data_IF_562404292900
#
_entry.id   IF_562404292900
#
_cell.length_a   1.000
_cell.length_b   1.000
_cell.length_c   1.000
_cell.angle_alpha   90.00
_cell.angle_beta   90.00
_cell.angle_gamma   90.00
#
_symmetry.space_group_name_H-M   'P 1'
#
loop_
_entity.id
_entity.type
_entity.pdbx_description
1 polymer ?
#
# COMPACT_ATOMS: atom_id res chain seq x y z
N UNK A 1 24.31 58.32 -35.92
CA UNK A 1 25.39 57.75 -35.25
C UNK A 1 24.98 56.01 -35.10
N UNK A 2 25.59 55.27 -35.58
CA UNK A 2 25.45 53.66 -35.39
C UNK A 2 26.07 53.31 -34.70
N UNK A 3 25.56 52.42 -33.51
CA UNK A 3 25.99 51.69 -32.66
C UNK A 3 26.33 50.09 -32.88
N UNK A 4 27.60 50.45 -33.18
CA UNK A 4 27.81 48.72 -33.21
C UNK A 4 28.14 47.72 -31.87
N UNK A 5 27.40 46.63 -31.80
CA UNK A 5 27.69 45.55 -30.76
C UNK A 5 28.14 44.76 -31.28
N UNK A 6 29.78 44.40 -30.94
CA UNK A 6 30.10 42.91 -31.38
C UNK A 6 29.73 41.56 -31.11
N UNK A 7 29.82 40.43 -31.75
CA UNK A 7 29.32 39.18 -31.11
C UNK A 7 30.33 38.67 -30.80
N UNK A 8 30.12 38.07 -29.63
CA UNK A 8 30.57 36.95 -28.45
C UNK A 8 31.61 35.72 -29.32
N UNK A 9 32.42 35.12 -28.82
CA UNK A 9 33.80 34.33 -29.35
C UNK A 9 33.10 32.82 -28.86
N UNK A 10 32.95 31.95 -30.06
CA UNK A 10 32.19 30.72 -30.04
C UNK A 10 33.35 29.67 -29.31
N UNK A 11 32.53 28.89 -28.34
CA UNK A 11 33.48 27.71 -28.09
C UNK A 11 33.89 26.41 -29.34
N UNK A 12 35.18 26.35 -29.25
CA UNK A 12 35.02 25.47 -29.78
C UNK A 12 34.94 23.90 -29.47
N UNK A 13 34.43 23.05 -30.86
CA UNK A 13 34.02 21.69 -30.86
C UNK A 13 35.11 21.12 -30.11
N UNK A 14 34.46 19.94 -29.85
CA UNK A 14 35.08 18.88 -28.94
C UNK A 14 35.34 17.76 -30.24
N UNK A 15 37.16 17.46 -29.81
CA UNK A 15 37.98 16.93 -30.46
C UNK A 15 37.41 15.38 -30.35
N UNK A 16 36.90 14.36 -31.28
CA UNK A 16 36.65 12.80 -31.67
C UNK A 16 37.85 12.00 -31.41
N UNK A 17 37.90 11.57 -29.84
CA UNK A 17 39.20 10.23 -29.96
C UNK A 17 38.79 8.92 -30.61
N UNK A 18 39.33 8.41 -31.32
CA UNK A 18 39.11 7.31 -32.02
C UNK A 18 39.77 5.99 -30.90
N UNK A 19 38.63 4.90 -31.04
CA UNK A 19 38.14 3.98 -29.97
C UNK A 19 38.91 2.99 -29.78
N UNK A 20 38.86 2.78 -28.23
CA UNK A 20 39.59 1.60 -27.23
C UNK A 20 38.90 0.55 -27.21
N UNK A 21 39.04 -0.32 -28.13
CA UNK A 21 38.01 -1.51 -27.73
C UNK A 21 38.84 -2.55 -25.99
N UNK A 22 37.71 -1.83 -24.98
CA UNK A 22 38.21 -3.06 -24.10
C UNK A 22 36.80 -4.35 -23.92
N UNK A 23 37.52 -5.28 -23.81
CA UNK A 23 36.42 -6.50 -23.81
C UNK A 23 35.99 -6.49 -22.17
N UNK A 24 34.56 -6.35 -21.89
CA UNK A 24 33.80 -6.23 -20.88
C UNK A 24 33.54 -8.22 -20.62
N UNK A 25 34.28 -8.44 -19.00
CA UNK A 25 34.18 -9.50 -18.81
C UNK A 25 32.59 -9.88 -18.45
N UNK A 26 32.10 -10.53 -18.97
CA UNK A 26 31.21 -11.75 -18.96
C UNK A 26 30.06 -10.96 -17.68
N UNK A 27 28.81 -10.84 -16.92
CA UNK A 27 28.44 -10.71 -15.98
C UNK A 27 28.13 -12.18 -15.44
N UNK A 28 28.45 -11.84 -13.76
CA UNK A 28 28.19 -13.68 -12.84
C UNK A 28 26.99 -13.45 -13.01
N UNK A 29 27.25 -14.93 -13.26
CA UNK A 29 25.91 -15.81 -13.09
C UNK A 29 25.14 -15.64 -11.56
N UNK A 30 23.76 -15.08 -11.73
CA UNK A 30 23.37 -15.19 -10.18
C UNK A 30 23.07 -16.72 -9.77
N UNK A 31 23.73 -16.52 -8.40
CA UNK A 31 23.18 -17.95 -7.64
C UNK A 31 21.61 -17.67 -7.09
N UNK A 32 21.12 -18.87 -6.73
CA UNK A 32 20.10 -18.94 -6.56
C UNK A 32 19.85 -18.42 -4.82
N UNK A 33 19.50 -17.14 -4.92
CA UNK A 33 19.50 -16.78 -3.48
C UNK A 33 18.03 -16.94 -3.04
N UNK A 34 17.59 -17.23 -1.89
CA UNK A 34 16.18 -17.39 -1.26
C UNK A 34 15.25 -16.20 -1.34
N UNK A 35 13.59 -16.73 -2.49
CA UNK A 35 12.82 -15.70 -2.10
C UNK A 35 12.35 -15.98 -0.50
N UNK A 36 12.27 -14.93 -0.11
CA UNK A 36 11.27 -14.88 0.99
C UNK A 36 10.17 -15.10 0.29
N UNK A 37 9.50 -15.83 0.95
CA UNK A 37 7.88 -16.00 0.51
C UNK A 37 6.97 -15.05 1.42
N UNK A 38 6.48 -14.09 0.28
CA UNK A 38 5.39 -13.31 0.47
C UNK A 38 4.20 -14.16 -0.05
N UNK A 39 3.49 -14.94 1.27
CA UNK A 39 2.21 -15.82 0.74
C UNK A 39 1.10 -14.19 0.31
N UNK A 40 0.65 -14.22 -0.71
CA UNK A 40 -0.38 -13.28 -1.02
C UNK A 40 -1.07 -14.31 -2.27
N UNK A 41 -2.05 -15.16 -1.39
CA UNK A 41 -2.89 -16.33 -2.21
C UNK A 41 -3.77 -14.85 -3.17
N UNK A 42 -4.09 -15.13 -4.41
CA UNK A 42 -5.22 -14.34 -4.91
C UNK A 42 -6.12 -15.18 -6.26
N UNK A 43 -6.66 -15.38 -5.38
CA UNK A 43 -7.85 -17.08 -6.17
C UNK A 43 -8.48 -16.52 -6.89
N UNK A 44 -8.11 -16.82 -8.39
CA UNK A 44 -8.86 -16.70 -9.44
C UNK A 44 -9.74 -17.96 -9.76
N UNK A 45 -11.23 -17.45 -9.64
CA UNK A 45 -11.89 -18.47 -10.25
C UNK A 45 -12.09 -18.97 -11.69
N UNK A 46 -11.69 -19.90 -12.19
CA UNK A 46 -12.17 -20.05 -13.43
C UNK A 46 -13.38 -20.79 -13.63
N UNK A 47 -13.81 -20.28 -15.31
CA UNK A 47 -15.05 -20.47 -15.53
C UNK A 47 -15.47 -21.50 -16.22
N UNK A 48 -17.02 -22.42 -15.75
CA UNK A 48 -17.38 -23.36 -16.27
C UNK A 48 -18.63 -23.46 -16.02
N UNK A 49 -19.48 -23.21 -17.88
CA UNK A 49 -20.68 -22.86 -17.61
C UNK A 49 -21.14 -24.55 -17.91
N UNK A 50 -22.33 -24.72 -16.81
CA UNK A 50 -23.27 -25.50 -16.70
C UNK A 50 -24.58 -25.34 -15.97
N UNK A 51 -25.69 -25.01 -16.53
CA UNK A 51 -27.08 -24.95 -15.44
C UNK A 51 -27.49 -24.19 -14.61
N UNK A 52 -28.48 -22.98 -15.02
CA UNK A 52 -29.01 -22.36 -14.49
C UNK A 52 -29.87 -22.63 -12.93
N UNK A 53 -29.46 -21.90 -11.68
CA UNK A 53 -30.28 -21.89 -10.67
C UNK A 53 -29.88 -20.79 -10.54
N UNK A 54 -31.16 -19.92 -10.24
CA UNK A 54 -30.79 -18.14 -9.72
C UNK A 54 -30.13 -18.22 -8.28
N UNK A 55 -28.66 -17.29 -8.54
CA UNK A 55 -27.54 -16.65 -7.57
C UNK A 55 -28.43 -15.86 -6.90
N UNK A 56 -29.08 -15.98 -5.38
CA UNK A 56 -29.28 -14.53 -5.05
C UNK A 56 -28.57 -13.52 -4.83
N UNK A 57 -28.30 -12.35 -4.87
CA UNK A 57 -27.37 -11.09 -4.88
C UNK A 57 -26.84 -11.27 -3.68
N UNK A 58 -25.77 -11.13 -3.09
CA UNK A 58 -24.79 -11.25 -2.29
C UNK A 58 -25.58 -9.97 -1.24
N UNK A 59 -25.79 -9.73 -0.06
CA UNK A 59 -26.30 -8.81 0.68
C UNK A 59 -25.11 -7.90 0.97
N UNK A 60 -25.27 -6.55 0.23
CA UNK A 60 -24.43 -5.43 0.79
C UNK A 60 -24.06 -5.43 1.90
N UNK A 61 -22.57 -5.10 2.59
CA UNK A 61 -22.44 -5.02 3.99
C UNK A 61 -23.54 -4.52 5.36
N UNK A 62 -23.97 -4.59 6.13
CA UNK A 62 -24.67 -3.67 7.06
C UNK A 62 -23.94 -2.85 6.91
N UNK A 63 -25.46 -1.42 6.72
CA UNK A 63 -24.62 0.12 6.97
C UNK A 63 -24.06 0.45 8.79
N UNK A 64 -23.16 0.78 8.93
CA UNK A 64 -22.89 1.65 9.83
C UNK A 64 -23.58 1.32 11.05
N UNK A 65 -23.88 0.83 12.25
CA UNK A 65 -24.58 1.50 13.38
C UNK A 65 -24.93 2.09 13.90
N UNK A 66 -24.75 3.45 13.31
CA UNK A 66 -25.16 4.44 13.37
C UNK A 66 -24.54 5.34 12.30
N UNK A 67 -25.27 5.35 11.37
CA UNK A 67 -24.74 6.94 10.35
C UNK A 67 -25.03 7.83 10.99
N UNK A 68 -24.18 8.00 10.52
CA UNK A 68 -23.53 9.78 10.88
C UNK A 68 -24.70 10.51 10.26
N UNK A 69 -25.86 11.05 10.65
CA UNK A 69 -26.56 12.01 9.57
C UNK A 69 -25.61 13.11 8.59
N UNK A 70 -25.96 12.57 7.09
CA UNK A 70 -25.40 13.61 6.04
C UNK A 70 -25.17 15.30 6.51
N UNK A 71 -24.85 15.91 6.69
CA UNK A 71 -24.54 17.14 7.11
C UNK A 71 -25.82 17.61 6.86
N UNK A 72 -26.22 18.73 8.02
CA UNK A 72 -27.46 19.36 7.67
C UNK A 72 -27.20 20.60 6.61
N UNK A 73 -28.15 20.65 5.57
CA UNK A 73 -27.66 22.12 4.90
C UNK A 73 -27.08 23.82 5.96
N UNK A 74 -26.19 23.98 5.12
CA UNK A 74 -25.84 25.40 5.78
C UNK A 74 -26.60 25.96 6.94
N UNK A 75 -26.49 25.47 8.18
CA UNK A 75 -27.87 26.19 9.00
C UNK A 75 -27.74 27.86 9.22
N UNK A 76 -28.91 28.13 9.50
CA UNK A 76 -29.40 29.93 9.52
C UNK A 76 -27.74 30.16 10.53
N UNK A 77 -27.60 29.96 11.50
CA UNK A 77 -26.40 29.94 12.27
C UNK A 77 -25.03 29.92 11.98
N UNK A 78 -24.59 28.86 10.80
CA UNK A 78 -23.19 29.07 10.29
C UNK A 78 -23.16 30.01 9.00
N UNK A 79 -24.44 30.76 8.47
CA UNK A 79 -24.21 31.63 7.35
C UNK A 79 -24.29 32.55 8.09
N UNK A 80 -24.76 33.43 9.73
CA UNK A 80 -24.82 34.18 10.02
C UNK A 80 -23.16 34.47 10.34
N UNK A 81 -22.75 32.91 11.34
CA UNK A 81 -21.18 33.18 12.25
C UNK A 81 -19.88 33.61 10.63
N UNK A 82 -20.30 32.76 9.71
CA UNK A 82 -19.19 32.49 8.37
C UNK A 82 -19.12 33.12 7.17
N UNK A 83 -20.49 33.49 7.59
CA UNK A 83 -21.17 34.01 5.74
C UNK A 83 -20.66 33.33 4.85
N UNK A 84 -19.32 34.02 3.31
CA UNK A 84 -19.49 33.44 2.57
C UNK A 84 -17.79 33.15 2.41
N UNK A 85 -17.21 33.57 3.86
CA UNK A 85 -15.72 33.52 4.23
C UNK A 85 -15.23 31.61 4.18
N UNK A 86 -14.17 31.54 4.53
CA UNK A 86 -13.95 29.90 4.85
C UNK A 86 -13.41 30.16 6.18
N UNK A 87 -13.90 29.03 6.92
CA UNK A 87 -14.23 28.46 8.35
C UNK A 87 -12.64 29.29 9.54
N UNK A 88 -11.70 28.91 8.75
CA UNK A 88 -10.32 29.60 9.44
C UNK A 88 -9.36 30.72 8.90
N UNK A 89 -10.43 31.53 8.07
CA UNK A 89 -10.20 32.70 7.59
C UNK A 89 -10.14 33.96 9.18
N UNK A 90 -11.38 33.70 10.03
CA UNK A 90 -10.94 35.16 11.20
C UNK A 90 -9.96 34.23 12.28
N UNK A 91 -9.04 32.74 11.91
CA UNK A 91 -8.45 32.53 13.01
C UNK A 91 -6.78 33.00 13.20
N UNK A 92 -6.15 33.27 14.11
CA UNK A 92 -5.14 33.67 14.67
C UNK A 92 -4.43 32.85 15.58
N UNK A 93 -2.74 31.91 15.35
CA UNK A 93 -2.54 31.29 16.29
C UNK A 93 -1.43 32.59 17.26
N UNK A 94 -1.46 32.19 18.55
CA UNK A 94 -0.45 32.71 19.38
C UNK A 94 0.59 31.80 19.54
N UNK A 95 1.83 32.55 18.75
CA UNK A 95 3.01 31.96 18.76
C UNK A 95 4.19 33.42 19.46
N UNK A 96 5.32 33.09 19.40
CA UNK A 96 6.33 33.64 19.60
C UNK A 96 7.08 34.26 18.17
N UNK A 97 7.43 35.81 18.61
CA UNK A 97 7.65 35.98 16.86
C UNK A 97 7.19 35.94 15.57
N UNK A 98 7.61 36.95 14.67
CA UNK A 98 7.00 36.68 13.63
C UNK A 98 6.62 35.46 12.55
N UNK A 99 7.74 34.71 13.04
CA UNK A 99 7.45 33.02 12.04
C UNK A 99 6.88 32.09 12.70
N UNK A 100 5.85 31.32 12.72
CA UNK A 100 5.32 30.53 13.45
C UNK A 100 6.10 29.41 13.40
N UNK A 101 5.91 28.15 14.51
CA UNK A 101 6.53 26.97 14.15
C UNK A 101 5.63 26.30 13.25
N UNK A 102 6.91 25.70 12.07
CA UNK A 102 5.83 24.86 10.92
C UNK A 102 5.32 23.91 11.02
N UNK A 103 5.20 23.56 12.81
CA UNK A 103 4.42 22.24 13.00
C UNK A 103 2.90 23.10 13.98
N UNK A 104 1.84 22.29 13.86
CA UNK A 104 0.78 22.91 14.50
C UNK A 104 0.64 22.18 15.86
N UNK A 105 -0.01 22.20 17.34
CA UNK A 105 0.09 21.21 18.05
C UNK A 105 -0.93 20.43 17.82
N UNK A 106 -0.06 19.34 18.08
CA UNK A 106 -1.08 17.79 17.94
C UNK A 106 -2.24 17.78 18.30
N UNK A 107 -3.25 18.38 19.67
CA UNK A 107 -4.40 18.39 19.34
C UNK A 107 -5.15 19.69 19.88
N UNK A 108 -5.93 19.83 20.29
CA UNK A 108 -6.66 21.23 20.75
C UNK A 108 -7.88 20.33 22.33
N UNK A 109 -8.01 19.64 21.29
CA UNK A 109 -8.88 18.60 22.53
C UNK A 109 -8.01 17.72 23.67
N UNK A 110 -8.08 17.98 25.06
CA UNK A 110 -7.62 17.00 25.54
C UNK A 110 -8.27 16.32 27.16
N UNK A 111 -8.18 15.17 26.57
CA UNK A 111 -9.33 15.24 27.64
C UNK A 111 -10.46 15.50 27.90
N UNK A 112 -11.42 15.88 26.55
CA UNK A 112 -12.40 16.23 26.06
C UNK A 112 -12.74 17.57 26.63
N UNK A 113 -11.66 18.47 27.04
CA UNK A 113 -11.36 19.88 27.56
C UNK A 113 -10.91 20.74 26.10
N UNK A 114 -11.22 21.70 25.74
CA UNK A 114 -10.36 22.35 24.64
C UNK A 114 -9.11 23.21 25.34
N UNK A 115 -8.36 23.68 24.37
CA UNK A 115 -7.65 24.62 25.14
C UNK A 115 -7.88 26.10 24.72
N UNK A 116 -7.28 26.90 25.50
CA UNK A 116 -7.69 27.85 25.25
C UNK A 116 -8.13 28.91 24.17
N UNK A 117 -7.10 28.48 22.96
CA UNK A 117 -7.54 29.58 22.05
C UNK A 117 -7.19 28.11 21.00
N UNK A 118 -8.45 27.13 20.49
CA UNK A 118 -8.74 26.16 19.87
C UNK A 118 -8.93 26.38 18.74
N UNK A 119 -8.66 25.34 17.23
CA UNK A 119 -8.43 25.51 16.15
C UNK A 119 -9.77 26.29 15.30
N UNK A 120 -9.91 26.30 14.49
CA UNK A 120 -11.09 26.22 13.66
C UNK A 120 -12.29 25.51 13.56
N UNK A 121 -11.67 24.21 13.43
CA UNK A 121 -12.84 22.83 13.76
C UNK A 121 -13.36 22.86 15.04
N UNK A 122 -11.87 22.77 15.90
CA UNK A 122 -12.31 22.45 17.70
C UNK A 122 -13.04 23.11 18.20
N UNK A 123 -13.01 25.02 17.67
CA UNK A 123 -13.71 25.63 18.48
C UNK A 123 -15.79 25.16 18.25
N UNK A 124 -15.65 24.89 17.14
CA UNK A 124 -17.29 24.73 16.56
C UNK A 124 -17.63 23.55 17.05
N UNK A 125 -18.51 22.61 17.36
CA UNK A 125 -18.63 21.61 17.61
C UNK A 125 -19.69 20.83 16.74
N UNK A 126 -20.38 21.71 16.30
CA UNK A 126 -21.17 21.28 15.28
C UNK A 126 -20.93 21.29 13.65
N UNK A 127 -19.34 21.65 13.43
CA UNK A 127 -18.26 21.54 12.51
C UNK A 127 -17.78 20.23 11.97
N UNK A 128 -18.43 19.47 11.56
CA UNK A 128 -18.31 17.89 12.19
C UNK A 128 -17.27 16.93 10.46
N UNK A 129 -16.18 16.75 10.88
CA UNK A 129 -15.26 16.57 9.66
C UNK A 129 -15.35 15.15 8.95
N UNK A 130 -16.52 15.17 7.72
CA UNK A 130 -16.84 13.64 7.21
C UNK A 130 -16.42 13.85 5.90
N UNK A 131 -16.51 12.48 5.18
CA UNK A 131 -16.49 12.81 3.25
C UNK A 131 -17.88 13.36 2.84
N UNK A 132 -18.42 13.19 3.40
CA UNK A 132 -19.77 13.47 3.31
C UNK A 132 -20.29 15.51 3.08
N UNK A 133 -19.01 15.89 3.79
CA UNK A 133 -19.35 17.54 3.75
C UNK A 133 -18.43 18.27 3.11
N UNK A 134 -19.03 18.18 1.56
CA UNK A 134 -18.07 18.35 0.89
C UNK A 134 -17.94 20.01 0.39
N UNK A 135 -18.89 20.73 0.93
CA UNK A 135 -18.31 22.36 1.39
C UNK A 135 -17.94 22.84 2.47
N UNK A 136 -17.58 21.61 3.37
CA UNK A 136 -16.81 22.67 4.45
C UNK A 136 -15.23 21.62 3.48
N UNK A 137 -14.96 20.56 3.37
CA UNK A 137 -14.48 19.97 2.99
C UNK A 137 -13.08 21.34 1.67
N UNK A 138 -14.21 21.37 0.81
CA UNK A 138 -13.81 22.34 -0.23
C UNK A 138 -12.85 23.48 0.33
N UNK A 139 -13.20 23.73 1.70
CA UNK A 139 -12.78 25.01 2.17
C UNK A 139 -11.29 25.11 2.73
N UNK A 140 -10.81 23.74 2.57
CA UNK A 140 -9.36 23.60 3.26
C UNK A 140 -8.53 23.06 1.48
N UNK A 141 -9.01 23.42 0.80
CA UNK A 141 -8.41 22.57 -0.71
C UNK A 141 -8.14 24.29 -1.31
N UNK A 142 -7.11 24.43 -2.31
CA UNK A 142 -6.72 24.96 -3.21
C UNK A 142 -7.73 25.02 -3.93
N UNK A 143 -8.42 25.87 -4.46
CA UNK A 143 -9.17 25.85 -6.01
C UNK A 143 -8.76 25.51 -7.15
N UNK A 144 -7.56 26.17 -6.99
CA UNK A 144 -6.28 25.98 -8.56
C UNK A 144 -5.96 24.89 -8.19
N UNK A 145 -5.30 24.48 -7.45
CA UNK A 145 -4.33 23.30 -7.61
C UNK A 145 -5.07 22.05 -7.41
N UNK A 146 -6.20 21.92 -6.51
CA UNK A 146 -6.55 20.90 -5.84
C UNK A 146 -5.70 20.33 -4.54
N UNK A 147 -4.76 20.98 -4.02
CA UNK A 147 -3.83 20.88 -3.22
C UNK A 147 -4.24 21.26 -1.57
N UNK A 148 -4.74 20.28 -0.76
CA UNK A 148 -4.78 20.42 0.72
C UNK A 148 -3.76 21.66 1.55
N UNK A 149 -4.72 22.46 1.85
CA UNK A 149 -3.64 23.75 2.68
C UNK A 149 -2.68 23.04 3.87
N UNK A 150 -1.75 23.45 4.17
CA UNK A 150 -0.58 22.68 5.34
C UNK A 150 -1.36 23.67 6.70
N UNK A 151 -1.50 22.87 7.47
CA UNK A 151 -1.99 23.58 8.97
C UNK A 151 -1.19 24.77 9.40
N UNK A 152 -0.64 25.03 8.91
CA UNK A 152 0.31 26.31 9.46
C UNK A 152 -0.61 27.48 8.68
N UNK A 153 -1.04 26.91 7.36
CA UNK A 153 -1.94 28.22 6.78
C UNK A 153 -3.50 28.29 7.18
N UNK A 154 -3.98 27.02 7.84
CA UNK A 154 -5.56 27.14 8.17
C UNK A 154 -5.73 26.84 9.37
N UNK A 155 -4.45 26.95 9.68
CA UNK A 155 -4.57 27.07 12.01
C UNK A 155 -5.03 26.00 12.41
N UNK A 156 -5.36 24.49 11.58
CA UNK A 156 -6.21 23.47 12.64
C UNK A 156 -4.73 22.76 12.70
N UNK A 157 -5.11 21.72 13.91
CA UNK A 157 -4.82 21.28 14.85
C UNK A 157 -3.95 19.54 13.93
N UNK A 158 -2.85 18.83 14.10
CA UNK A 158 -2.52 17.65 13.59
C UNK A 158 -3.56 16.69 14.02
N UNK A 159 -4.11 16.58 14.84
CA UNK A 159 -5.62 15.57 14.57
C UNK A 159 -6.57 16.06 13.48
N UNK A 160 -6.92 17.11 13.70
CA UNK A 160 -7.72 17.44 12.72
C UNK A 160 -7.34 17.64 11.26
N UNK A 161 -6.29 17.88 10.96
CA UNK A 161 -5.40 17.92 9.64
C UNK A 161 -5.06 16.52 9.00
N UNK A 162 -5.05 15.52 9.86
CA UNK A 162 -5.27 14.08 9.42
C UNK A 162 -6.20 13.69 9.07
N UNK A 163 -7.23 13.65 10.02
CA UNK A 163 -8.94 13.17 9.55
C UNK A 163 -9.54 14.13 8.30
N UNK A 164 -9.20 15.46 8.54
CA UNK A 164 -9.27 16.40 7.03
C UNK A 164 -8.82 15.54 5.46
N UNK A 165 -6.99 15.17 5.66
CA UNK A 165 -6.52 14.67 4.64
C UNK A 165 -7.59 13.08 4.38
N UNK A 166 -7.74 12.34 5.10
CA UNK A 166 -8.35 11.28 4.94
C UNK A 166 -9.74 11.19 4.64
N UNK A 167 -10.68 12.52 5.01
CA UNK A 167 -11.72 13.06 4.63
C UNK A 167 -11.89 13.22 2.83
N UNK A 168 -10.88 14.03 2.80
CA UNK A 168 -10.50 14.43 1.79
C UNK A 168 -10.30 13.15 0.68
N UNK A 169 -9.61 12.61 0.65
CA UNK A 169 -9.27 11.31 0.25
C UNK A 169 -10.85 10.68 0.21
N UNK A 170 -11.10 9.97 0.98
CA UNK A 170 -12.28 9.29 0.67
C UNK A 170 -13.30 10.03 0.13
N UNK A 171 -13.71 11.18 0.33
CA UNK A 171 -14.43 11.83 -0.72
C UNK A 171 -13.80 12.17 -2.41
N UNK A 172 -12.76 11.96 -2.61
CA UNK A 172 -12.34 11.66 -4.08
C UNK A 172 -12.81 10.58 -4.65
N UNK A 173 -12.31 9.25 -3.39
CA UNK A 173 -12.65 8.09 -3.91
C UNK A 173 -13.79 7.50 -4.27
N UNK A 174 -15.07 8.35 -3.61
CA UNK A 174 -16.42 8.29 -4.03
C UNK A 174 -16.76 8.77 -4.88
N UNK A 175 -16.05 9.82 -5.76
CA UNK A 175 -16.15 11.00 -6.33
C UNK A 175 -16.98 12.07 -6.09
N UNK A 176 -17.27 12.35 -4.64
CA UNK A 176 -18.02 13.44 -3.93
C UNK A 176 -17.14 14.99 -4.50
N UNK A 177 -15.65 14.68 -4.30
CA UNK A 177 -14.28 15.84 -4.15
C UNK A 177 -14.13 15.65 -6.11
N UNK A 178 -14.13 16.90 -6.66
CA UNK A 178 -13.12 17.10 -7.96
C UNK A 178 -11.59 16.51 -7.69
N UNK A 179 -11.34 16.00 -8.53
CA UNK A 179 -9.72 15.83 -8.31
C UNK A 179 -9.44 15.65 -10.25
N UNK A 180 -8.25 16.44 -10.28
CA UNK A 180 -7.70 16.62 -11.56
C UNK A 180 -7.03 15.03 -11.71
N UNK A 181 -7.16 13.77 -12.59
CA UNK A 181 -6.53 12.69 -13.24
C UNK A 181 -6.06 12.48 -14.23
N UNK A 182 -4.70 12.82 -14.64
CA UNK A 182 -3.78 12.59 -15.49
C UNK A 182 -4.65 11.66 -16.77
N UNK A 183 -4.65 11.70 -17.90
CA UNK A 183 -4.40 11.11 -18.88
C UNK A 183 -3.04 9.82 -18.46
N UNK A 184 -3.37 9.04 -18.24
CA UNK A 184 -2.37 7.69 -18.54
C UNK A 184 -2.02 7.19 -19.51
N UNK A 185 -1.53 7.47 -20.56
CA UNK A 185 -1.62 6.64 -22.13
C UNK A 185 -0.70 5.15 -21.38
N UNK A 186 -1.98 3.89 -22.14
CA UNK A 186 -1.63 2.85 -21.95
C UNK A 186 -0.18 2.66 -22.30
N UNK A 187 0.81 1.50 -21.72
CA UNK A 187 1.77 1.53 -22.26
C UNK A 187 1.91 0.58 -23.29
N UNK A 188 2.89 0.80 -24.24
CA UNK A 188 3.36 0.66 -25.91
C UNK A 188 3.04 -0.94 -25.99
N UNK A 189 3.00 -1.52 -25.17
CA UNK A 189 2.86 -3.34 -24.82
C UNK A 189 2.05 -3.84 -25.80
N UNK A 190 2.19 -5.09 -26.51
CA UNK A 190 1.66 -6.18 -26.94
C UNK A 190 0.60 -6.87 -26.11
N UNK A 191 -0.58 -6.20 -26.21
CA UNK A 191 -1.61 -6.81 -25.03
C UNK A 191 -2.08 -8.13 -25.58
N UNK A 192 -1.54 -9.03 -26.69
CA UNK A 192 -2.08 -10.25 -26.46
C UNK A 192 -1.33 -11.32 -25.80
N UNK A 193 -2.96 -11.80 -25.38
CA UNK A 193 -2.64 -12.82 -24.59
C UNK A 193 -2.32 -14.32 -25.28
N UNK A 194 -1.77 -14.39 -26.07
CA UNK A 194 -0.94 -15.51 -27.05
C UNK A 194 0.38 -16.21 -26.06
N UNK A 195 0.69 -15.37 -25.20
CA UNK A 195 1.90 -15.92 -24.44
C UNK A 195 1.63 -17.25 -23.45
N UNK A 196 2.30 -18.28 -23.08
CA UNK A 196 2.33 -19.51 -23.21
C UNK A 196 2.12 -19.28 -21.47
N UNK A 197 2.27 -18.09 -20.71
CA UNK A 197 2.69 -18.06 -19.45
C UNK A 197 1.02 -17.20 -18.84
N UNK A 198 0.51 -16.98 -19.67
CA UNK A 198 -1.19 -16.17 -19.54
C UNK A 198 -2.07 -17.13 -20.07
N UNK A 199 -1.79 -18.24 -21.26
CA UNK A 199 -2.57 -19.31 -21.19
C UNK A 199 -2.56 -20.42 -20.79
N UNK A 200 -3.28 -21.97 -20.79
CA UNK A 200 -3.17 -23.05 -20.71
C UNK A 200 -2.39 -23.81 -20.69
N UNK A 201 -0.68 -23.79 -20.07
CA UNK A 201 0.29 -24.47 -20.03
C UNK A 201 0.24 -25.84 -20.64
N UNK A 202 0.62 -26.81 -21.23
CA UNK A 202 0.27 -28.42 -21.36
C UNK A 202 0.41 -29.12 -20.40
N UNK A 203 0.16 -29.62 -19.78
CA UNK A 203 0.29 -30.53 -18.50
C UNK A 203 1.57 -31.43 -18.91
N UNK A 204 2.88 -31.24 -18.20
CA UNK A 204 3.86 -32.11 -18.29
C UNK A 204 3.62 -33.64 -18.04
N UNK A 205 4.44 -34.48 -18.95
CA UNK A 205 3.97 -36.05 -19.19
C UNK A 205 3.96 -36.81 -17.99
N UNK A 206 4.72 -36.01 -16.99
CA UNK A 206 4.88 -36.42 -15.47
C UNK A 206 3.76 -36.35 -14.73
N UNK A 207 3.58 -35.09 -14.98
CA UNK A 207 2.70 -34.72 -14.14
C UNK A 207 1.24 -35.03 -14.24
N UNK A 208 0.93 -37.02 -14.23
CA UNK A 208 -0.33 -37.35 -13.83
C UNK A 208 -0.43 -37.38 -12.43
N UNK A 209 -2.20 -37.22 -12.15
CA UNK A 209 -2.78 -36.84 -10.61
C UNK A 209 -2.20 -37.44 -9.88
N UNK A 210 -0.83 -36.52 -8.72
CA UNK A 210 -0.65 -37.54 -7.56
C UNK A 210 1.01 -37.79 -7.72
N UNK A 211 2.00 -37.32 -9.18
CA UNK A 211 3.06 -37.94 -8.71
C UNK A 211 4.38 -36.72 -8.64
N UNK A 212 5.22 -36.35 -8.19
CA UNK A 212 6.14 -35.50 -7.76
C UNK A 212 6.80 -35.62 -9.56
N UNK A 213 7.21 -33.66 -9.69
CA UNK A 213 8.00 -33.88 -11.07
C UNK A 213 9.09 -34.43 -11.25
N UNK A 214 9.87 -35.31 -10.11
CA UNK A 214 11.25 -35.81 -10.13
C UNK A 214 10.67 -37.46 -9.53
N UNK A 215 11.22 -37.92 -9.95
CA UNK A 215 11.37 -39.40 -9.25
C UNK A 215 12.13 -39.55 -7.59
N UNK A 216 13.22 -38.29 -7.43
CA UNK A 216 13.92 -38.57 -6.58
C UNK A 216 13.25 -37.48 -5.15
N UNK A 217 11.69 -37.17 -5.33
CA UNK A 217 11.16 -36.02 -4.47
C UNK A 217 10.24 -37.69 -3.44
N UNK A 218 9.97 -38.11 -4.21
CA UNK A 218 9.27 -39.32 -3.47
C UNK A 218 10.99 -40.44 -2.86
N UNK A 219 10.45 -40.72 -1.44
CA UNK A 219 11.11 -41.40 -0.62
C UNK A 219 11.58 -42.72 -1.43
N UNK A 220 12.51 -43.33 -1.48
CA UNK A 220 13.46 -44.09 -2.18
C UNK A 220 14.21 -45.12 -1.11
N UNK A 221 13.88 -46.55 -0.59
CA UNK A 221 15.09 -47.42 0.39
C UNK A 221 16.24 -47.18 -0.19
N UNK A 222 17.09 -47.03 0.58
CA UNK A 222 18.13 -47.54 -0.22
C UNK A 222 18.99 -48.73 -0.07
N UNK A 223 19.55 -49.13 -1.20
CA UNK A 223 20.09 -50.33 -1.14
C UNK A 223 20.94 -51.16 0.45
N UNK A 224 20.71 -52.10 1.04
CA UNK A 224 21.20 -52.63 2.56
C UNK A 224 23.09 -52.38 1.95
N UNK A 225 23.20 -52.54 1.03
CA UNK A 225 24.53 -52.67 1.10
C UNK A 225 25.52 -51.26 1.22
N UNK A 226 24.52 -50.26 0.30
CA UNK A 226 25.26 -49.22 0.61
C UNK A 226 24.70 -48.40 2.10
N UNK A 227 23.81 -48.99 3.20
CA UNK A 227 23.65 -48.34 4.32
C UNK A 227 24.45 -48.75 5.40
N UNK A 228 24.58 -50.33 4.86
CA UNK A 228 25.98 -51.08 5.49
C UNK A 228 27.38 -50.15 5.53
N UNK A 229 27.95 -49.33 4.76
CA UNK A 229 28.81 -48.84 3.34
C UNK A 229 28.79 -47.76 4.81
N UNK A 230 27.92 -47.04 4.65
CA UNK A 230 27.41 -45.73 5.48
C UNK A 230 27.81 -45.65 7.16
N UNK A 231 26.90 -47.11 7.17
CA UNK A 231 27.45 -47.65 9.04
C UNK A 231 28.72 -47.72 9.28
N UNK A 232 29.57 -48.50 8.21
CA UNK A 232 30.87 -48.89 8.75
C UNK A 232 31.59 -47.13 8.63
N UNK A 233 31.10 -46.18 7.95
CA UNK A 233 32.03 -45.09 7.63
C UNK A 233 32.05 -44.60 9.04
N UNK A 234 30.68 -44.04 9.42
CA UNK A 234 30.01 -43.04 10.58
C UNK A 234 29.58 -43.60 11.53
N UNK A 235 30.41 -44.96 12.29
CA UNK A 235 29.91 -45.73 13.06
C UNK A 235 29.82 -44.98 14.45
N UNK A 236 30.40 -44.04 14.33
CA UNK A 236 30.29 -43.50 15.85
C UNK A 236 29.46 -42.40 16.36
N UNK A 237 29.44 -41.54 14.93
CA UNK A 237 28.17 -40.28 14.78
C UNK A 237 26.94 -40.87 14.17
N UNK A 238 26.04 -42.09 14.04
CA UNK A 238 24.70 -42.43 13.22
C UNK A 238 23.72 -41.59 14.64
N UNK A 239 23.03 -41.43 14.11
CA UNK A 239 21.71 -41.30 14.48
C UNK A 239 20.27 -42.78 14.27
N UNK A 240 19.55 -42.59 15.35
CA UNK A 240 18.42 -43.46 15.20
C UNK A 240 17.81 -43.62 13.37
N UNK A 241 17.40 -44.53 12.65
CA UNK A 241 16.90 -44.56 11.13
C UNK A 241 15.41 -44.21 11.23
N UNK A 242 15.35 -42.98 11.36
CA UNK A 242 13.65 -42.64 10.90
C UNK A 242 12.69 -43.25 10.22
N UNK A 243 11.50 -43.92 10.05
CA UNK A 243 11.12 -44.36 9.05
C UNK A 243 10.57 -43.46 7.89
N UNK A 244 10.15 -43.92 6.73
CA UNK A 244 9.79 -43.03 5.42
C UNK A 244 8.30 -41.88 6.21
N UNK A 245 9.13 -40.68 6.20
CA UNK A 245 8.14 -39.24 6.17
C UNK A 245 6.52 -40.22 5.73
N UNK A 246 5.39 -39.92 6.69
CA UNK A 246 3.85 -40.57 6.02
C UNK A 246 3.36 -39.69 4.88
N UNK A 247 3.19 -40.30 3.59
CA UNK A 247 2.61 -39.35 2.67
C UNK A 247 1.69 -38.74 2.90
N UNK A 248 1.14 -37.22 3.11
CA UNK A 248 0.37 -36.24 2.89
C UNK A 248 0.21 -35.75 4.25
N UNK A 249 0.75 -35.67 5.19
CA UNK A 249 0.34 -35.21 5.96
C UNK A 249 1.37 -34.07 6.52
N UNK A 250 1.29 -32.68 6.51
CA UNK A 250 2.03 -31.47 7.04
C UNK A 250 2.70 -32.09 8.31
N UNK A 251 3.90 -31.71 9.12
CA UNK A 251 3.83 -32.16 10.49
C UNK A 251 2.87 -31.04 11.59
N UNK A 252 1.82 -31.88 12.06
CA UNK A 252 1.57 -30.98 13.36
C UNK A 252 2.16 -30.15 13.77
N UNK A 253 2.30 -28.96 13.96
CA UNK A 253 2.71 -27.49 14.84
C UNK A 253 2.67 -28.32 16.50
N UNK A 254 3.41 -28.65 16.98
CA UNK A 254 3.02 -28.69 18.07
C UNK A 254 3.07 -27.80 18.83
N UNK A 255 1.76 -27.28 19.73
CA UNK A 255 1.06 -26.25 20.70
C UNK A 255 2.31 -26.23 21.42
N UNK A 256 2.34 -24.77 21.74
CA UNK A 256 3.27 -24.32 22.69
C UNK A 256 3.35 -25.28 24.00
N UNK A 257 3.94 -25.19 25.25
CA UNK A 257 3.56 -26.28 26.55
C UNK A 257 2.79 -24.53 27.53
N UNK A 258 1.74 -25.65 28.02
CA UNK A 258 0.89 -25.07 28.88
C UNK A 258 1.90 -24.83 29.98
N UNK A 259 1.58 -23.48 30.51
CA UNK A 259 2.50 -23.11 31.78
C UNK A 259 1.36 -23.98 33.11
N UNK A 260 2.13 -24.82 33.58
CA UNK A 260 1.79 -24.61 35.32
C UNK A 260 1.91 -24.38 35.96
N UNK A 261 1.02 -23.48 36.63
CA UNK A 261 0.94 -22.13 37.73
C UNK A 261 1.49 -23.68 39.12
N UNK A 262 2.75 -23.72 39.21
CA UNK A 262 3.00 -24.12 40.63
C UNK A 262 2.74 -23.12 41.67
N UNK A 263 1.85 -23.91 42.43
CA UNK A 263 1.53 -22.54 43.88
C UNK A 263 2.53 -23.14 44.72
N UNK A 264 2.83 -21.67 45.35
CA UNK A 264 3.05 -21.79 47.11
C UNK A 264 2.93 -20.15 47.20
#
# INVERSE_FOLDING_TARGET
MTSHTPPHPGCPPALQHPGSTQGHPAPPVPLPGSALGVSGERRYRGEGEIGGLGGVPNPSPPPPKNPHPSPPPPSTEYRVTYGNKPVWLGYRRNHKGAIPPQRTRKACLRKGKPVGNPCPICRDRNLHVDFRNVKLLNQFICPHSGVVFHPTHTGVCMKQHKLLTKAIEQAQDHGLLWLQVPYVPVPRDDFSNQHPAVGKTPPAPVLAPGRPWYPWYEWQPPPAAAVARMRRLYKDYLKEETAPPAAGTPPDNPSTPSVEHRGE
#
